data_IF_664225433750
#
_entry.id   IF_664225433750
#
_cell.length_a   1.000
_cell.length_b   1.000
_cell.length_c   1.000
_cell.angle_alpha   90.00
_cell.angle_beta   90.00
_cell.angle_gamma   90.00
#
_symmetry.space_group_name_H-M   'P 1'
#
loop_
_entity.id
_entity.type
_entity.pdbx_description
1 polymer ?
#
# COMPACT_ATOMS: atom_id res chain seq x y z
N UNK A 1 2.22 24.98 -18.13
CA UNK A 1 1.94 23.92 -17.16
C UNK A 1 1.96 25.26 -16.00
N UNK A 2 1.37 25.03 -15.08
CA UNK A 2 0.70 25.83 -14.19
C UNK A 2 2.18 25.67 -12.94
N UNK A 3 2.43 26.63 -12.44
CA UNK A 3 3.78 26.46 -11.83
C UNK A 3 3.97 26.07 -10.30
N UNK A 4 2.79 25.88 -10.03
CA UNK A 4 2.63 24.83 -8.66
C UNK A 4 3.13 23.32 -9.25
N UNK A 5 3.99 22.72 -9.12
CA UNK A 5 4.46 21.36 -8.93
C UNK A 5 4.93 20.88 -7.77
N UNK A 6 4.34 19.70 -6.80
CA UNK A 6 5.33 19.54 -5.89
C UNK A 6 6.09 17.96 -6.21
N UNK A 7 6.42 18.71 -7.52
CA UNK A 7 7.08 17.18 -8.31
C UNK A 7 6.37 16.12 -8.65
N UNK A 8 6.56 15.13 -8.71
CA UNK A 8 6.66 13.83 -9.53
C UNK A 8 7.02 13.44 -10.41
N UNK A 9 7.30 11.79 -11.31
CA UNK A 9 8.15 11.17 -11.71
C UNK A 9 7.25 10.28 -12.08
N UNK A 10 7.90 9.82 -13.05
CA UNK A 10 8.14 7.82 -13.76
C UNK A 10 9.36 7.38 -13.20
N UNK A 11 9.10 6.08 -12.26
CA UNK A 11 10.09 4.91 -11.58
C UNK A 11 9.47 3.98 -11.91
N UNK A 12 10.58 2.58 -12.12
CA UNK A 12 9.98 1.50 -12.28
C UNK A 12 10.23 0.92 -10.81
N UNK A 13 8.89 0.64 -10.80
CA UNK A 13 8.80 -0.40 -8.98
C UNK A 13 9.44 -1.79 -9.29
N UNK A 14 9.92 -2.33 -7.88
CA UNK A 14 10.56 -3.92 -7.79
C UNK A 14 10.10 -4.74 -8.35
N UNK A 15 8.74 -4.60 -8.82
CA UNK A 15 7.98 -5.90 -9.86
C UNK A 15 7.95 -5.32 -10.99
N UNK A 16 9.03 -4.32 -11.45
CA UNK A 16 9.82 -3.72 -13.02
C UNK A 16 8.57 -3.18 -13.73
N UNK A 17 7.26 -2.94 -12.96
CA UNK A 17 6.40 -1.84 -13.47
C UNK A 17 6.63 -0.44 -13.34
N UNK A 18 6.09 0.31 -14.39
CA UNK A 18 6.27 1.71 -14.17
C UNK A 18 5.38 2.03 -13.74
N UNK A 19 4.97 3.23 -12.40
CA UNK A 19 4.60 3.73 -11.74
C UNK A 19 4.78 5.84 -12.16
N UNK A 20 3.51 5.88 -12.77
CA UNK A 20 3.68 7.28 -13.54
C UNK A 20 2.96 8.25 -12.67
N UNK A 21 3.48 9.45 -11.54
CA UNK A 21 2.74 10.06 -11.07
C UNK A 21 3.36 10.73 -10.10
N UNK A 22 2.56 11.79 -8.99
CA UNK A 22 1.24 11.89 -9.12
C UNK A 22 0.66 13.00 -9.77
N UNK A 23 -0.27 13.30 -9.82
CA UNK A 23 -0.52 14.90 -10.01
C UNK A 23 -1.04 15.60 -8.91
N UNK A 24 -0.85 16.86 -8.99
CA UNK A 24 -1.31 17.92 -8.27
C UNK A 24 -3.11 18.44 -8.38
N UNK A 25 -3.65 17.82 -7.87
CA UNK A 25 -4.94 18.42 -7.74
C UNK A 25 -5.73 18.48 -6.77
N UNK A 26 -6.28 20.01 -6.29
CA UNK A 26 -7.09 20.20 -5.20
C UNK A 26 -8.55 19.54 -5.16
N UNK A 27 -8.45 18.68 -3.82
CA UNK A 27 -9.97 18.23 -3.68
C UNK A 27 -10.46 18.58 -2.17
N UNK A 28 -11.98 19.22 -2.14
CA UNK A 28 -12.41 19.42 -1.35
C UNK A 28 -12.41 19.06 -0.52
N UNK A 29 -13.35 17.29 -0.27
CA UNK A 29 -13.20 16.50 0.42
C UNK A 29 -12.22 15.53 0.56
N UNK A 30 -12.17 14.97 2.19
CA UNK A 30 -11.10 14.18 2.83
C UNK A 30 -11.12 12.82 1.83
N UNK A 31 -12.32 12.06 1.37
CA UNK A 31 -12.51 11.44 1.09
C UNK A 31 -12.37 10.62 -0.68
N UNK A 32 -12.69 12.11 -1.10
CA UNK A 32 -12.49 12.24 -2.86
C UNK A 32 -11.59 11.49 -2.87
N UNK A 33 -11.20 10.13 -3.36
CA UNK A 33 -10.36 9.55 -3.97
C UNK A 33 -10.69 9.04 -5.24
N UNK A 34 -11.17 9.72 -5.89
CA UNK A 34 -11.82 9.48 -7.67
C UNK A 34 -10.74 9.87 -8.29
N UNK A 35 -10.53 8.97 -9.54
CA UNK A 35 -9.54 9.39 -10.71
C UNK A 35 -10.43 9.55 -11.66
N UNK A 36 -9.89 10.43 -12.72
CA UNK A 36 -10.80 10.78 -13.87
C UNK A 36 -9.82 10.33 -15.07
N UNK A 37 -10.71 10.38 -16.21
CA UNK A 37 -9.42 10.28 -17.46
C UNK A 37 -8.88 11.46 -17.18
N UNK A 38 -9.11 12.81 -17.30
CA UNK A 38 -7.91 13.70 -17.24
C UNK A 38 -6.82 13.62 -16.53
N UNK A 39 -7.36 13.18 -15.03
CA UNK A 39 -6.51 13.04 -14.37
C UNK A 39 -5.05 12.20 -14.70
N UNK A 40 -5.33 11.01 -15.60
CA UNK A 40 -4.74 9.58 -16.23
C UNK A 40 -3.56 10.64 -17.39
N UNK A 41 -4.66 11.84 -18.07
CA UNK A 41 -3.85 11.61 -19.57
C UNK A 41 -3.03 13.14 -18.89
N UNK A 42 -3.40 13.80 -18.48
CA UNK A 42 -2.11 15.06 -17.85
C UNK A 42 -1.27 14.42 -17.00
N UNK A 43 -1.10 13.16 -16.41
CA UNK A 43 0.49 12.74 -15.94
C UNK A 43 1.10 11.92 -17.22
N UNK A 44 0.11 11.47 -18.19
CA UNK A 44 0.67 10.63 -19.43
C UNK A 44 1.53 11.89 -20.08
N UNK A 45 0.59 12.69 -20.63
CA UNK A 45 1.18 14.18 -21.15
C UNK A 45 2.47 14.57 -20.36
N UNK A 46 2.56 14.85 -18.97
CA UNK A 46 3.90 15.19 -18.13
C UNK A 46 5.03 14.36 -18.43
N UNK A 47 4.58 13.21 -18.00
CA UNK A 47 5.74 12.33 -18.13
C UNK A 47 6.62 11.60 -18.87
N UNK A 48 5.54 11.33 -20.15
CA UNK A 48 5.65 10.93 -21.44
C UNK A 48 7.09 11.32 -22.31
N UNK A 49 7.01 12.82 -22.09
CA UNK A 49 8.37 13.18 -22.32
C UNK A 49 9.49 13.16 -22.18
N UNK A 50 9.89 12.29 -20.89
CA UNK A 50 11.13 11.68 -20.48
C UNK A 50 11.39 10.58 -20.93
N UNK A 51 10.87 9.82 -21.93
CA UNK A 51 10.77 8.36 -22.65
C UNK A 51 10.68 8.80 -24.11
N UNK A 52 11.60 7.72 -24.45
CA UNK A 52 11.39 7.15 -25.94
C UNK A 52 10.73 6.26 -25.92
N UNK A 53 10.02 5.61 -25.64
CA UNK A 53 8.51 4.87 -25.05
C UNK A 53 7.32 5.03 -24.20
N UNK A 54 6.58 4.97 -24.75
CA UNK A 54 4.96 5.30 -24.10
C UNK A 54 4.91 3.99 -23.18
N UNK A 55 3.86 3.70 -22.51
CA UNK A 55 3.59 2.32 -21.89
C UNK A 55 2.29 2.49 -22.58
N UNK A 56 1.89 1.15 -23.44
CA UNK A 56 0.74 0.78 -24.21
C UNK A 56 -0.60 0.86 -23.16
N UNK A 57 -0.30 0.77 -22.26
CA UNK A 57 -1.35 0.15 -21.19
C UNK A 57 -1.42 0.95 -20.21
N UNK A 58 -2.58 1.29 -19.10
CA UNK A 58 -2.74 1.57 -18.00
C UNK A 58 -3.24 0.02 -17.40
N UNK A 59 -2.84 -0.36 -16.58
CA UNK A 59 -2.82 -1.55 -15.89
C UNK A 59 -3.82 -1.28 -14.51
N UNK A 60 -3.66 -0.32 -14.14
CA UNK A 60 -4.22 -0.08 -12.27
C UNK A 60 -3.58 1.58 -12.45
N UNK A 61 -4.52 1.95 -11.85
CA UNK A 61 -4.69 3.78 -10.89
C UNK A 61 -4.99 3.46 -9.51
N UNK A 62 -4.50 4.75 -9.04
CA UNK A 62 -4.58 4.69 -7.83
C UNK A 62 -4.74 6.01 -7.16
N UNK A 63 -5.19 6.71 -6.25
CA UNK A 63 -5.10 8.13 -5.94
C UNK A 63 -5.10 8.09 -4.60
N UNK A 64 -5.23 9.26 -3.60
CA UNK A 64 -4.56 9.29 -2.52
C UNK A 64 -5.06 10.34 -2.32
N UNK A 65 -5.45 11.08 -0.78
CA UNK A 65 -5.61 12.73 -0.70
C UNK A 65 -4.79 13.32 0.88
N UNK A 66 -3.56 14.06 0.21
CA UNK A 66 -2.81 14.65 1.35
C UNK A 66 -3.87 15.43 2.36
N UNK A 67 -3.28 15.33 3.51
CA UNK A 67 -3.44 16.50 4.57
C UNK A 67 -2.67 17.48 4.66
N UNK A 68 -3.13 18.70 3.69
CA UNK A 68 -2.65 19.98 3.94
C UNK A 68 -3.06 20.81 5.01
N UNK A 69 -2.26 21.13 5.51
CA UNK A 69 -2.66 22.29 7.00
C UNK A 69 -1.81 23.20 6.90
N UNK A 70 -1.41 24.31 5.94
CA UNK A 70 -0.67 25.60 5.59
C UNK A 70 0.84 25.04 5.80
N UNK A 71 1.73 24.92 6.31
CA UNK A 71 2.99 24.66 6.82
C UNK A 71 3.23 23.06 6.91
N UNK A 72 4.51 22.48 6.57
CA UNK A 72 4.49 20.88 6.19
C UNK A 72 4.23 19.96 6.98
N UNK A 73 4.30 20.46 8.18
CA UNK A 73 3.84 19.46 9.14
C UNK A 73 3.14 20.54 9.90
N UNK A 74 2.13 20.46 11.44
CA UNK A 74 1.64 20.60 12.37
C UNK A 74 1.89 19.56 13.54
N UNK A 75 2.74 19.62 14.23
CA UNK A 75 3.03 18.72 15.63
C UNK A 75 3.60 19.47 16.68
N UNK A 76 2.12 19.46 17.65
CA UNK A 76 2.07 20.25 18.53
C UNK A 76 1.31 20.30 19.56
N UNK A 77 0.87 20.39 21.24
CA UNK A 77 0.36 20.01 22.02
C UNK A 77 -0.39 21.50 22.66
N UNK A 78 -1.92 22.01 21.95
CA UNK A 78 -2.05 22.90 21.96
C UNK A 78 -2.97 22.62 23.48
N UNK A 79 -3.43 21.44 23.95
CA UNK A 79 -3.80 21.57 24.96
C UNK A 79 -3.58 20.31 25.62
N UNK A 80 -3.31 20.05 27.35
CA UNK A 80 -3.26 19.34 28.13
C UNK A 80 -3.53 18.01 28.07
N UNK A 81 -2.50 16.90 27.69
CA UNK A 81 -2.63 15.39 27.21
C UNK A 81 -3.17 15.37 25.44
N UNK A 82 -2.84 16.11 24.99
CA UNK A 82 -3.39 16.11 23.64
C UNK A 82 -2.30 16.36 22.65
N UNK A 83 -2.07 15.72 21.63
CA UNK A 83 -0.57 15.86 21.19
C UNK A 83 -1.31 15.35 19.32
N UNK A 84 -1.13 16.80 18.61
CA UNK A 84 -1.36 16.97 17.14
C UNK A 84 0.04 16.50 16.51
N UNK A 85 -0.29 15.58 15.43
CA UNK A 85 0.08 15.58 14.11
C UNK A 85 -0.98 14.94 12.81
N UNK A 86 -0.86 16.72 12.64
CA UNK A 86 -1.74 16.74 11.66
C UNK A 86 -0.81 17.71 10.20
N UNK A 87 -1.36 17.85 8.96
CA UNK A 87 -1.20 18.31 8.07
C UNK A 87 0.18 17.55 7.80
N UNK A 88 0.13 16.65 7.60
CA UNK A 88 1.90 15.78 7.74
C UNK A 88 1.64 15.56 5.96
N UNK A 89 2.55 16.85 4.98
CA UNK A 89 2.49 16.90 3.93
C UNK A 89 4.27 16.36 3.38
N UNK A 90 4.35 16.33 1.96
CA UNK A 90 5.67 15.48 1.63
C UNK A 90 6.67 16.61 2.33
N UNK A 91 7.65 15.76 3.17
CA UNK A 91 7.91 14.38 3.27
C UNK A 91 7.73 13.39 4.15
N UNK A 92 6.24 13.17 4.02
CA UNK A 92 5.44 12.74 5.46
C UNK A 92 5.98 10.97 5.71
N UNK A 93 6.41 10.54 4.63
CA UNK A 93 6.29 8.90 5.09
C UNK A 93 7.65 9.06 5.30
N UNK A 94 8.61 9.56 4.89
CA UNK A 94 10.15 9.68 4.98
C UNK A 94 10.49 10.29 6.45
N UNK A 95 9.65 11.40 6.98
CA UNK A 95 9.50 12.10 7.96
C UNK A 95 9.06 10.82 9.34
N UNK A 96 8.27 10.10 9.32
CA UNK A 96 7.63 9.65 10.27
C UNK A 96 8.60 8.95 11.20
N UNK A 97 9.50 8.24 11.11
CA UNK A 97 10.96 8.20 12.26
C UNK A 97 10.98 9.46 13.19
N UNK A 98 11.28 10.48 12.31
CA UNK A 98 11.63 11.64 13.54
C UNK A 98 10.56 12.38 14.03
N UNK A 99 9.13 12.34 12.79
CA UNK A 99 7.58 12.56 14.04
C UNK A 99 7.50 11.93 14.99
N UNK A 100 7.55 10.18 14.88
CA UNK A 100 7.40 9.50 16.28
C UNK A 100 8.98 9.91 17.59
N UNK A 101 10.20 10.17 17.14
CA UNK A 101 10.83 10.79 18.10
C UNK A 101 10.02 12.10 18.84
N UNK A 102 9.83 12.59 18.02
CA UNK A 102 9.52 13.91 18.21
C UNK A 102 8.17 13.90 19.80
N UNK A 103 7.33 12.96 19.03
CA UNK A 103 6.05 12.35 19.98
C UNK A 103 6.18 11.90 21.00
N UNK A 104 7.36 10.93 20.78
CA UNK A 104 7.83 10.47 22.10
C UNK A 104 8.65 11.21 22.88
N UNK A 105 9.27 12.05 22.83
CA UNK A 105 9.38 13.30 24.09
C UNK A 105 8.40 14.65 24.48
N UNK A 106 7.67 14.38 23.43
CA UNK A 106 5.95 15.50 24.32
C UNK A 106 5.12 14.71 25.07
N UNK A 107 5.32 13.08 24.71
CA UNK A 107 4.87 12.11 25.86
C UNK A 107 5.15 12.14 26.79
N UNK A 108 7.09 11.94 27.11
CA UNK A 108 7.38 12.36 28.38
C UNK A 108 7.42 13.44 28.99
N UNK A 109 7.46 14.46 28.24
CA UNK A 109 7.34 15.99 28.90
C UNK A 109 5.86 16.17 29.43
N UNK A 110 4.77 15.36 29.30
CA UNK A 110 3.93 15.42 29.56
C UNK A 110 3.63 14.30 30.94
N UNK A 111 4.78 13.89 31.28
CA UNK A 111 4.36 12.68 32.04
C UNK A 111 4.30 11.34 32.19
N UNK A 112 4.21 10.79 30.95
CA UNK A 112 4.12 9.76 30.59
C UNK A 112 4.90 9.14 30.78
N UNK A 113 4.86 7.74 31.17
CA UNK A 113 6.23 7.14 31.70
C UNK A 113 6.12 5.66 30.42
N UNK A 114 7.16 6.16 29.60
CA UNK A 114 7.24 5.14 28.17
C UNK A 114 7.86 3.61 29.03
N UNK A 115 8.09 2.56 28.46
CA UNK A 115 8.31 1.25 28.52
C UNK A 115 9.17 0.51 27.20
N UNK A 116 9.87 0.86 26.70
CA UNK A 116 10.51 0.16 25.64
C UNK A 116 9.98 -1.26 25.29
N UNK A 117 9.17 -1.69 24.32
CA UNK A 117 9.25 -2.68 24.07
C UNK A 117 10.27 -3.84 23.42
N UNK A 118 10.42 -5.31 24.28
CA UNK A 118 11.52 -5.80 24.33
C UNK A 118 11.39 -6.53 22.92
N UNK A 119 10.53 -6.66 22.43
CA UNK A 119 10.15 -7.48 20.60
C UNK A 119 9.84 -6.35 20.01
N UNK A 120 10.45 -6.07 18.93
CA UNK A 120 9.63 -5.55 17.62
C UNK A 120 9.37 -7.11 16.40
N UNK A 121 7.95 -6.84 16.37
CA UNK A 121 7.50 -7.80 15.32
C UNK A 121 7.52 -6.82 13.85
N UNK A 122 8.79 -7.69 13.25
CA UNK A 122 9.02 -7.49 11.75
C UNK A 122 8.15 -8.33 10.93
N UNK A 123 7.20 -8.67 10.46
CA UNK A 123 6.73 -9.60 9.76
C UNK A 123 7.53 -10.31 8.31
N UNK A 124 7.78 -11.16 8.36
CA UNK A 124 8.91 -11.70 7.28
C UNK A 124 7.51 -12.94 6.89
N UNK A 125 8.07 -12.69 5.15
CA UNK A 125 7.47 -13.48 4.44
C UNK A 125 8.64 -14.23 3.28
N UNK A 126 8.79 -15.59 3.71
CA UNK A 126 9.19 -16.10 2.22
C UNK A 126 8.80 -16.11 0.90
N UNK A 127 9.30 -15.14 -0.20
CA UNK A 127 8.62 -14.92 -1.21
C UNK A 127 8.63 -16.29 -1.68
N UNK A 128 7.55 -16.82 -2.91
CA UNK A 128 8.43 -17.98 -3.84
C UNK A 128 8.86 -17.24 -4.95
N UNK A 129 8.88 -15.70 -5.39
CA UNK A 129 9.78 -15.63 -5.92
C UNK A 129 10.78 -15.57 -6.23
N UNK A 130 11.41 -15.53 -4.53
CA UNK A 130 13.06 -15.30 -4.35
C UNK A 130 13.71 -16.53 -4.15
N UNK A 131 12.89 -17.87 -3.88
CA UNK A 131 13.06 -19.21 -3.96
C UNK A 131 14.17 -19.77 -5.30
N UNK A 132 14.98 -20.53 -4.44
CA UNK A 132 15.54 -21.78 -6.34
C UNK A 132 14.83 -22.44 -5.80
N UNK A 133 15.26 -23.06 -7.46
CA UNK A 133 14.51 -24.80 -7.90
C UNK A 133 14.71 -26.09 -6.09
N UNK A 134 15.42 -25.55 -5.51
CA UNK A 134 15.41 -26.59 -4.72
C UNK A 134 14.69 -26.34 -3.69
N UNK A 135 14.81 -25.19 -3.25
CA UNK A 135 13.81 -24.64 -2.21
C UNK A 135 12.50 -24.61 -2.07
N UNK A 136 12.53 -24.33 -3.43
CA UNK A 136 10.79 -25.01 -4.17
C UNK A 136 10.18 -25.97 -4.03
N UNK A 137 11.24 -27.25 -4.67
CA UNK A 137 10.62 -28.53 -4.44
C UNK A 137 10.45 -29.09 -3.20
N UNK A 138 11.41 -28.44 -2.40
CA UNK A 138 11.33 -28.43 -0.84
C UNK A 138 9.53 -28.41 -0.26
N UNK A 139 10.17 -26.69 -0.40
CA UNK A 139 8.38 -25.70 0.19
C UNK A 139 7.45 -26.79 -0.35
N UNK A 140 7.24 -27.17 -1.50
CA UNK A 140 6.36 -28.05 -2.20
C UNK A 140 5.99 -29.66 -1.48
N UNK A 141 7.22 -30.40 -1.47
CA UNK A 141 6.76 -31.43 -0.41
C UNK A 141 6.43 -31.17 0.94
N UNK A 142 6.71 -30.02 1.36
CA UNK A 142 6.29 -29.54 3.27
C UNK A 142 5.02 -29.38 3.06
N UNK A 143 4.16 -28.27 1.96
CA UNK A 143 3.21 -27.87 1.95
C UNK A 143 2.97 -28.11 0.31
N UNK A 144 2.06 -28.64 -0.25
CA UNK A 144 1.42 -29.10 -1.19
C UNK A 144 0.94 -27.36 -2.07
N UNK A 145 0.45 -26.73 -1.07
CA UNK A 145 -0.01 -25.22 -1.53
C UNK A 145 0.61 -24.37 -2.09
N UNK A 146 2.71 -24.63 -1.76
CA UNK A 146 3.41 -23.45 -2.43
C UNK A 146 3.42 -24.33 -4.22
N UNK A 147 2.49 -25.26 -4.44
CA UNK A 147 2.73 -25.81 -5.88
C UNK A 147 1.70 -25.06 -6.49
N UNK A 148 0.80 -24.13 -6.16
CA UNK A 148 -0.45 -23.74 -6.47
C UNK A 148 -0.31 -22.04 -6.79
N UNK A 149 0.36 -21.53 -8.10
CA UNK A 149 0.51 -19.88 -8.11
C UNK A 149 -0.91 -19.32 -8.19
N UNK A 150 -1.39 -18.57 -7.78
CA UNK A 150 -2.67 -17.60 -7.70
C UNK A 150 -2.81 -16.57 -8.47
N UNK A 151 -1.46 -16.05 -7.81
CA UNK A 151 -0.85 -14.64 -9.04
C UNK A 151 0.62 -14.99 -9.78
N UNK A 152 0.36 -14.73 -10.92
CA UNK A 152 1.11 -15.10 -11.79
C UNK A 152 1.75 -14.16 -12.26
N UNK A 153 1.18 -12.27 -12.58
CA UNK A 153 1.95 -11.52 -12.03
C UNK A 153 3.36 -11.04 -11.47
N UNK A 154 3.01 -11.67 -10.31
CA UNK A 154 3.87 -11.70 -8.84
C UNK A 154 4.34 -12.93 -8.69
N UNK A 155 4.08 -14.37 -9.28
CA UNK A 155 4.48 -15.66 -8.76
C UNK A 155 3.96 -15.49 -7.60
N UNK A 156 3.14 -15.44 -7.13
CA UNK A 156 2.69 -15.15 -5.30
C UNK A 156 1.58 -16.98 -4.98
N UNK A 157 1.66 -17.96 -4.76
CA UNK A 157 1.32 -19.27 -4.16
C UNK A 157 -0.11 -19.16 -3.36
N UNK A 158 -0.95 -19.85 -3.41
CA UNK A 158 -1.67 -19.96 -2.61
C UNK A 158 -1.43 -20.22 -0.86
N UNK A 159 -0.64 -20.91 -0.90
CA UNK A 159 0.87 -20.70 0.71
C UNK A 159 0.88 -19.12 1.39
N UNK A 160 1.33 -18.69 -0.06
CA UNK A 160 2.11 -17.26 0.62
C UNK A 160 0.79 -16.26 1.11
N UNK A 161 -0.48 -16.48 0.33
CA UNK A 161 -1.75 -15.65 0.55
C UNK A 161 -2.55 -16.20 1.73
N UNK A 162 -2.08 -17.48 1.98
CA UNK A 162 -3.57 -18.59 3.54
C UNK A 162 -2.26 -17.48 5.01
N UNK A 163 -0.79 -17.46 4.51
CA UNK A 163 0.57 -16.86 5.15
C UNK A 163 -0.43 -15.59 5.90
N UNK A 164 -0.28 -14.32 4.81
CA UNK A 164 -0.91 -13.69 5.23
C UNK A 164 -2.30 -13.22 5.33
N UNK A 165 -3.08 -13.76 5.11
CA UNK A 165 -4.76 -14.41 5.90
C UNK A 165 -4.55 -14.64 7.08
N UNK A 166 -3.40 -15.34 7.61
CA UNK A 166 -3.46 -15.66 9.49
C UNK A 166 -3.14 -14.78 9.91
N UNK A 167 -2.22 -13.26 9.91
CA UNK A 167 -2.27 -12.21 10.40
C UNK A 167 -3.09 -11.05 10.34
N UNK A 168 -3.82 -11.16 9.25
CA UNK A 168 -5.23 -10.46 8.67
C UNK A 168 -5.78 -10.78 7.62
N UNK A 169 -6.92 -11.42 7.94
CA UNK A 169 -8.21 -11.62 7.34
C UNK A 169 -8.17 -11.21 6.23
N UNK A 170 -7.71 -9.89 5.05
CA UNK A 170 -8.52 -9.06 4.54
C UNK A 170 -7.89 -8.80 3.22
N UNK A 171 -8.88 -8.64 2.39
CA UNK A 171 -7.76 -8.57 0.77
C UNK A 171 -6.99 -7.26 0.95
N UNK A 172 -7.10 -5.80 1.64
CA UNK A 172 -5.99 -5.16 1.49
C UNK A 172 -4.59 -5.60 1.89
N UNK A 173 -5.05 -6.52 3.68
CA UNK A 173 -3.63 -7.13 3.74
C UNK A 173 -2.74 -8.10 2.85
N UNK A 174 -3.45 -8.93 2.12
CA UNK A 174 -3.16 -9.64 0.91
C UNK A 174 -2.42 -9.44 -0.25
N UNK A 175 -3.16 -7.58 -0.19
CA UNK A 175 -2.13 -7.25 -1.26
C UNK A 175 -1.07 -6.42 -0.84
N UNK A 176 -1.47 -6.04 0.71
CA UNK A 176 0.09 -5.16 0.97
C UNK A 176 1.01 -5.88 1.33
N UNK A 177 0.90 -7.51 1.71
CA UNK A 177 2.30 -8.31 2.34
C UNK A 177 2.23 -9.15 0.84
N UNK A 178 1.86 -9.33 0.07
CA UNK A 178 1.83 -10.35 -0.95
C UNK A 178 2.30 -9.74 -2.24
N UNK A 179 1.42 -8.83 -2.65
CA UNK A 179 0.88 -7.96 -3.93
C UNK A 179 0.17 -8.72 -4.91
N UNK A 180 -0.39 -9.67 -4.74
CA UNK A 180 -1.11 -10.20 -5.66
C UNK A 180 -2.47 -9.29 -5.34
N UNK A 181 -3.30 -9.06 -6.53
CA UNK A 181 -4.48 -8.23 -6.93
C UNK A 181 -3.59 -6.53 -6.94
N UNK A 182 -2.53 -6.47 -6.15
CA UNK A 182 -1.88 -5.01 -6.84
C UNK A 182 -1.83 -4.45 -8.10
N UNK A 183 -1.62 -5.53 -9.44
CA UNK A 183 -1.52 -4.70 -10.55
C UNK A 183 -2.31 -5.15 -11.43
N UNK A 184 -2.61 -6.27 -11.98
CA UNK A 184 -3.73 -6.44 -13.34
C UNK A 184 -5.03 -6.82 -12.88
N UNK A 185 -5.10 -7.21 -10.95
CA UNK A 185 -6.31 -7.94 -10.41
C UNK A 185 -6.46 -8.73 -10.60
N UNK A 186 -6.17 -9.36 -11.90
CA UNK A 186 -6.94 -11.07 -12.44
C UNK A 186 -7.07 -11.79 -11.77
N UNK A 187 -6.17 -11.96 -10.23
CA UNK A 187 -6.44 -13.06 -9.08
C UNK A 187 -7.37 -12.86 -8.39
N UNK A 188 -7.71 -11.62 -8.28
CA UNK A 188 -8.86 -11.25 -7.11
C UNK A 188 -9.69 -12.29 -7.05
N UNK A 189 -9.97 -12.64 -7.89
CA UNK A 189 -11.33 -13.58 -8.12
C UNK A 189 -11.03 -15.09 -7.46
N UNK A 190 -9.90 -15.53 -7.59
CA UNK A 190 -9.19 -16.68 -6.85
C UNK A 190 -8.97 -16.32 -5.24
N UNK A 191 -8.16 -15.18 -4.87
CA UNK A 191 -8.42 -14.56 -3.59
C UNK A 191 -9.56 -14.41 -2.85
N UNK A 192 -10.61 -14.09 -3.45
CA UNK A 192 -12.05 -13.98 -2.98
C UNK A 192 -12.62 -15.62 -2.93
N UNK A 193 -12.57 -16.22 -3.57
CA UNK A 193 -12.77 -17.63 -3.27
C UNK A 193 -12.20 -18.35 -2.26
N UNK A 194 -10.76 -18.08 -2.17
CA UNK A 194 -9.86 -18.83 -1.35
C UNK A 194 -10.58 -18.28 0.28
N UNK A 195 -10.37 -17.05 0.40
CA UNK A 195 -11.16 -15.76 1.74
C UNK A 195 -12.13 -17.17 1.89
N UNK A 196 -13.39 -16.70 1.23
CA UNK A 196 -14.53 -17.52 1.58
C UNK A 196 -14.45 -19.00 1.99
N UNK A 197 -13.70 -19.86 1.25
CA UNK A 197 -13.09 -21.52 2.15
C UNK A 197 -12.68 -20.91 2.84
N UNK A 198 -11.54 -20.33 3.91
CA UNK A 198 -10.98 -20.15 5.10
C UNK A 198 -11.74 -19.66 5.97
N UNK A 199 -12.60 -18.35 5.89
CA UNK A 199 -12.51 -17.28 6.47
C UNK A 199 -14.34 -17.20 6.92
N UNK A 200 -14.95 -17.89 6.04
CA UNK A 200 -16.66 -17.68 5.58
C UNK A 200 -17.12 -16.59 5.26
N UNK A 201 -16.40 -15.20 5.28
CA UNK A 201 -16.34 -13.78 4.56
C UNK A 201 -15.38 -13.09 4.33
N UNK A 202 -15.71 -12.74 3.03
CA UNK A 202 -15.06 -11.61 2.33
C UNK A 202 -14.61 -9.90 3.07
N UNK A 203 -13.47 -10.04 3.48
CA UNK A 203 -13.12 -8.64 4.68
C UNK A 203 -12.24 -7.92 3.51
N UNK A 204 -12.80 -6.61 3.18
CA UNK A 204 -12.11 -5.24 3.33
C UNK A 204 -11.24 -4.69 4.33
N UNK A 205 -10.48 -3.92 4.29
CA UNK A 205 -9.86 -2.62 5.44
C UNK A 205 -10.61 -1.67 5.68
N UNK A 206 -11.85 -1.44 4.67
CA UNK A 206 -12.45 -0.09 4.53
C UNK A 206 -13.91 -0.60 5.29
N UNK A 207 -14.63 -0.52 5.77
CA UNK A 207 -15.71 0.09 6.77
C UNK A 207 -16.87 0.14 5.92
N UNK A 208 -18.10 -0.73 5.14
CA UNK A 208 -18.51 -0.01 4.45
C UNK A 208 -18.78 -0.26 2.93
N UNK A 209 -17.50 -0.94 2.79
CA UNK A 209 -17.05 -1.31 1.02
C UNK A 209 -17.05 -2.91 0.91
N UNK A 210 -18.44 -3.04 0.42
CA UNK A 210 -18.41 -4.63 -0.22
C UNK A 210 -17.62 -4.87 -1.02
N UNK A 211 -17.12 -5.91 -1.46
CA UNK A 211 -16.86 -6.86 -2.70
C UNK A 211 -18.01 -6.95 -3.74
N UNK A 212 -18.58 -6.53 -4.38
CA UNK A 212 -20.03 -6.96 -5.41
C UNK A 212 -19.66 -8.65 -6.22
N UNK A 213 -19.24 -9.61 -5.56
CA UNK A 213 -18.63 -10.70 -5.64
C UNK A 213 -19.81 -11.58 -4.95
N UNK A 214 -21.14 -11.82 -5.54
CA UNK A 214 -22.26 -12.47 -5.08
C UNK A 214 -22.19 -13.71 -6.11
N UNK A 215 -21.83 -15.03 -5.79
CA UNK A 215 -21.98 -16.08 -6.34
C UNK A 215 -23.84 -16.18 -6.53
#
# INVERSE_FOLDING_TARGET
PNRRTKGGGALISIDGKSIWGPNLKDVKEKDNTSVTREDIEGILEKFSKLFKRLPRDVVAYYSGVRSIAGRDFIINQPIRNFINVAGIQSPGLTAAPAIAKMVLKMLVGSGVRLKKKDKIIRPSFKRFREMKEDEINKAIKENPEFGKIICLCNLVTEAEILEAMADAPCIDAIKHVTRAGMSCQKCLADIIILMQRHTKKVVKDVEGSDVAWQQ
#
